data_IF_806928272936
#
_entry.id   IF_806928272936
#
_cell.length_a   1.000
_cell.length_b   1.000
_cell.length_c   1.000
_cell.angle_alpha   90.00
_cell.angle_beta   90.00
_cell.angle_gamma   90.00
#
_symmetry.space_group_name_H-M   'P 1'
#
loop_
_entity.id
_entity.type
_entity.pdbx_description
1 polymer ?
#
# COMPACT_ATOMS: atom_id res chain seq x y z
N UNK A 1 1.62 -3.66 -1.97
CA UNK A 1 2.03 -3.11 -3.08
C UNK A 1 1.28 -3.51 -4.15
N UNK A 2 0.32 -3.00 -4.46
CA UNK A 2 -0.94 -3.33 -5.79
C UNK A 2 -1.10 -1.96 -6.81
N UNK A 3 0.48 -1.78 -7.40
CA UNK A 3 1.02 -0.77 -7.58
C UNK A 3 -0.01 -0.64 -8.99
N UNK A 4 -0.54 -1.49 -9.98
CA UNK A 4 -1.01 -0.94 -11.27
C UNK A 4 -2.92 -0.72 -11.00
N UNK A 5 -3.72 -1.34 -9.92
CA UNK A 5 -4.57 -1.26 -9.74
C UNK A 5 -4.84 0.14 -8.70
N UNK A 6 -3.70 0.44 -8.21
CA UNK A 6 -3.71 2.29 -7.01
C UNK A 6 -3.71 3.26 -8.03
N UNK A 7 -2.43 3.51 -8.95
CA UNK A 7 -2.06 4.10 -10.17
C UNK A 7 -3.66 4.14 -10.98
N UNK A 8 -3.84 3.31 -11.37
CA UNK A 8 -5.65 3.06 -12.09
C UNK A 8 -6.49 3.85 -11.53
N UNK A 9 -6.54 4.23 -10.30
CA UNK A 9 -7.76 4.05 -9.25
C UNK A 9 -7.10 5.64 -9.16
N UNK A 10 -6.19 6.51 -9.26
CA UNK A 10 -5.52 7.47 -8.63
C UNK A 10 -6.00 8.43 -9.68
N UNK A 11 -5.47 7.61 -11.09
CA UNK A 11 -5.45 8.70 -12.26
C UNK A 11 -7.14 8.80 -12.81
N UNK A 12 -8.29 7.43 -12.36
CA UNK A 12 -9.58 8.47 -11.78
C UNK A 12 -10.13 9.15 -11.15
N UNK A 13 -9.70 8.76 -10.03
CA UNK A 13 -10.01 10.33 -8.99
C UNK A 13 -9.59 11.48 -9.77
N UNK A 14 -8.41 11.45 -9.97
CA UNK A 14 -7.51 12.54 -10.40
C UNK A 14 -8.58 12.77 -11.27
N UNK A 15 -9.06 12.68 -12.51
CA UNK A 15 -10.03 12.82 -13.11
C UNK A 15 -11.18 13.34 -13.34
N UNK A 16 -11.32 12.99 -12.01
CA UNK A 16 -12.82 13.33 -11.87
C UNK A 16 -12.80 14.97 -10.94
N UNK A 17 -11.80 15.09 -10.46
CA UNK A 17 -11.35 16.00 -9.88
C UNK A 17 -11.24 17.18 -10.76
N UNK A 18 -9.94 16.95 -11.66
CA UNK A 18 -10.02 17.52 -13.11
C UNK A 18 -11.12 18.39 -13.35
N UNK A 19 -11.99 17.16 -14.27
CA UNK A 19 -13.05 17.62 -14.19
C UNK A 19 -14.07 18.74 -13.72
N UNK A 20 -14.12 18.30 -12.07
CA UNK A 20 -14.91 19.70 -11.41
C UNK A 20 -14.42 20.89 -11.06
N UNK A 21 -12.85 20.68 -11.32
CA UNK A 21 -11.92 21.92 -10.65
C UNK A 21 -11.73 22.70 -11.69
N UNK A 22 -11.54 22.17 -13.66
CA UNK A 22 -11.23 22.18 -14.65
C UNK A 22 -9.48 22.52 -14.10
N UNK A 23 -9.34 21.43 -13.67
CA UNK A 23 -7.87 21.75 -13.79
C UNK A 23 -7.01 20.13 -14.15
N UNK A 24 -6.26 20.32 -15.22
CA UNK A 24 -5.44 18.83 -15.44
C UNK A 24 -4.35 18.32 -14.62
N UNK A 25 -3.41 18.99 -13.61
CA UNK A 25 -2.65 18.47 -12.82
C UNK A 25 -3.19 17.39 -11.78
N UNK A 26 -4.62 17.69 -11.57
CA UNK A 26 -5.51 16.65 -10.98
C UNK A 26 -4.72 15.69 -11.18
N UNK A 27 -5.09 15.19 -12.21
CA UNK A 27 -4.69 13.25 -13.09
C UNK A 27 -3.22 13.35 -12.41
N UNK A 28 -2.14 13.98 -12.79
CA UNK A 28 -1.00 13.34 -12.10
C UNK A 28 -0.86 13.39 -10.62
N UNK A 29 -1.27 14.07 -9.96
CA UNK A 29 -1.16 14.29 -8.49
C UNK A 29 -2.47 13.30 -7.65
N UNK A 30 -3.34 12.43 -8.76
CA UNK A 30 -4.04 11.95 -8.12
C UNK A 30 -3.73 10.12 -8.38
N UNK A 31 -2.64 10.22 -9.70
CA UNK A 31 -1.98 8.84 -9.44
C UNK A 31 -0.68 8.68 -8.14
N UNK A 32 -0.21 10.33 -7.74
CA UNK A 32 0.78 9.95 -7.01
C UNK A 32 0.24 10.00 -5.79
N UNK A 33 -0.99 10.57 -5.42
CA UNK A 33 -1.37 10.35 -4.01
C UNK A 33 -1.84 9.04 -3.76
N UNK A 34 -2.40 8.05 -5.02
CA UNK A 34 -3.16 6.73 -5.05
C UNK A 34 -1.36 5.87 -4.54
N UNK A 35 -0.54 5.99 -5.22
CA UNK A 35 0.60 5.08 -5.27
C UNK A 35 1.35 5.51 -3.65
N UNK A 36 1.78 6.83 -3.56
CA UNK A 36 2.86 7.20 -2.19
C UNK A 36 2.84 6.14 -1.30
N UNK A 37 1.61 5.64 -0.74
CA UNK A 37 1.48 4.88 0.60
C UNK A 37 1.85 3.77 0.42
N UNK A 38 2.17 3.29 -1.06
CA UNK A 38 2.88 1.95 -1.40
C UNK A 38 4.39 1.54 -1.14
N UNK A 39 4.94 3.01 -1.17
CA UNK A 39 6.34 2.79 -0.86
C UNK A 39 6.82 2.35 0.04
N UNK A 40 5.70 2.70 1.01
CA UNK A 40 6.38 1.72 2.52
C UNK A 40 6.71 0.48 2.59
N UNK A 41 5.91 -0.28 1.75
CA UNK A 41 6.73 -1.66 1.55
C UNK A 41 7.90 -1.88 0.76
N UNK A 42 8.85 -0.92 0.30
CA UNK A 42 9.95 -0.82 0.14
C UNK A 42 10.69 -1.35 0.86
N UNK A 43 10.36 -0.92 2.53
CA UNK A 43 10.89 -1.29 3.67
C UNK A 43 10.80 -2.84 3.93
N UNK A 44 9.02 -3.08 4.10
CA UNK A 44 8.95 -4.40 4.34
C UNK A 44 9.31 -5.83 3.39
N UNK A 45 9.61 -5.26 2.44
CA UNK A 45 10.75 -5.82 1.19
C UNK A 45 12.23 -5.70 2.07
N UNK A 46 12.86 -4.83 2.28
CA UNK A 46 14.05 -4.90 2.56
C UNK A 46 14.16 -5.55 3.71
N UNK A 47 13.03 -5.74 4.54
CA UNK A 47 13.15 -6.10 5.96
C UNK A 47 13.05 -7.84 6.14
N UNK A 48 12.08 -8.27 5.00
CA UNK A 48 11.68 -9.25 4.74
C UNK A 48 12.60 -10.22 4.15
N UNK A 49 13.23 -9.71 3.13
CA UNK A 49 13.89 -10.73 2.17
C UNK A 49 15.24 -10.35 2.50
N UNK A 50 15.82 -9.33 2.65
CA UNK A 50 17.26 -9.17 2.74
C UNK A 50 17.73 -9.06 4.33
N UNK A 51 17.23 -8.64 4.97
CA UNK A 51 16.77 -8.92 6.50
C UNK A 51 16.62 -10.63 7.22
N UNK A 52 15.78 -10.90 6.59
CA UNK A 52 15.08 -12.48 6.86
C UNK A 52 14.72 -12.37 8.03
N UNK A 53 13.56 -11.10 8.02
CA UNK A 53 12.78 -11.08 9.34
C UNK A 53 11.34 -10.82 8.90
N UNK A 54 10.73 -11.89 9.55
CA UNK A 54 9.06 -12.24 9.25
C UNK A 54 8.27 -11.55 10.28
N UNK A 55 8.80 -10.78 10.80
CA UNK A 55 8.24 -10.55 12.40
C UNK A 55 7.43 -9.12 12.27
N UNK A 56 7.74 -8.06 11.26
CA UNK A 56 7.48 -6.57 11.28
C UNK A 56 7.27 -6.13 10.07
N UNK A 57 6.01 -4.97 10.25
CA UNK A 57 5.10 -4.66 9.26
C UNK A 57 5.27 -3.39 8.95
N UNK A 58 6.09 -2.72 8.45
CA UNK A 58 6.44 -1.45 8.87
C UNK A 58 5.82 -0.29 7.94
N UNK A 59 4.46 -0.62 7.63
CA UNK A 59 3.66 0.18 6.47
C UNK A 59 2.86 1.58 7.41
N UNK A 60 3.79 2.50 7.24
CA UNK A 60 4.10 3.70 7.74
C UNK A 60 2.65 4.75 7.58
N UNK A 61 2.49 4.61 5.62
CA UNK A 61 2.10 5.89 5.19
C UNK A 61 0.77 5.27 4.55
N UNK A 62 0.00 3.74 5.51
CA UNK A 62 -1.17 2.73 5.12
C UNK A 62 -1.73 3.15 6.04
N UNK A 63 -2.34 4.59 6.94
CA UNK A 63 -3.24 4.70 7.79
C UNK A 63 -4.44 5.54 7.85
N UNK A 64 -6.10 4.84 8.35
CA UNK A 64 -6.52 5.69 8.57
C UNK A 64 -6.48 7.26 9.02
N UNK A 65 -5.74 7.37 9.92
CA UNK A 65 -5.35 8.02 10.70
C UNK A 65 -4.97 9.67 9.61
N UNK A 66 -4.34 9.12 8.53
CA UNK A 66 -3.73 10.50 7.69
C UNK A 66 -4.53 10.60 6.77
N UNK A 67 -5.85 9.46 6.59
CA UNK A 67 -6.88 9.88 5.72
C UNK A 67 -8.03 10.75 6.09
N UNK A 68 -7.67 10.64 7.42
CA UNK A 68 -8.83 11.77 8.63
C UNK A 68 -8.56 12.84 8.66
N UNK A 69 -6.84 13.14 8.85
CA UNK A 69 -6.28 14.67 8.65
C UNK A 69 -6.02 15.15 7.56
N UNK A 70 -6.00 14.15 6.18
CA UNK A 70 -6.17 15.23 4.90
C UNK A 70 -7.94 15.75 4.76
N UNK A 71 -9.24 14.57 5.14
CA UNK A 71 -10.20 15.25 5.03
C UNK A 71 -10.82 16.42 6.26
N UNK A 72 -10.10 16.26 7.35
CA UNK A 72 -10.32 17.27 7.92
C UNK A 72 -9.30 18.92 7.22
N UNK A 73 -8.22 18.52 7.01
CA UNK A 73 -7.72 19.17 6.42
C UNK A 73 -8.47 20.22 5.08
N UNK A 74 -9.07 18.93 4.53
CA UNK A 74 -10.29 19.38 3.24
C UNK A 74 -11.04 20.41 3.68
N UNK A 75 -11.66 20.13 4.90
CA UNK A 75 -12.67 20.70 5.21
C UNK A 75 -12.54 22.63 5.63
N UNK A 76 -11.25 22.97 6.04
CA UNK A 76 -10.91 24.13 5.45
C UNK A 76 -10.41 24.91 4.30
N UNK A 77 -9.32 23.68 3.75
CA UNK A 77 -9.15 24.44 2.15
C UNK A 77 -10.06 23.39 1.15
N UNK A 78 -10.72 23.95 0.29
CA UNK A 78 -11.79 23.05 -0.86
C UNK A 78 -10.91 23.36 -2.19
N UNK A 79 -9.49 23.35 -2.12
CA UNK A 79 -8.45 23.50 -3.30
C UNK A 79 -8.67 21.88 -3.62
N UNK A 80 -8.27 22.00 -5.03
CA UNK A 80 -8.49 21.21 -6.19
C UNK A 80 -7.41 19.80 -5.69
N UNK A 81 -6.65 20.19 -5.16
CA UNK A 81 -4.91 19.80 -5.06
C UNK A 81 -5.54 19.05 -3.64
N UNK A 82 -5.92 19.37 -2.94
CA UNK A 82 -6.11 19.19 -1.33
C UNK A 82 -7.21 18.31 -1.45
N UNK A 83 -8.02 18.41 -2.39
CA UNK A 83 -9.16 17.45 -2.38
C UNK A 83 -8.41 15.80 -3.38
N UNK A 84 -7.96 16.78 -4.16
CA UNK A 84 -7.39 15.41 -5.00
C UNK A 84 -6.26 14.17 -4.19
N UNK A 85 -5.58 14.40 -2.88
CA UNK A 85 -4.35 14.12 -2.62
C UNK A 85 -5.41 12.93 -1.73
N UNK A 86 -6.23 13.97 -0.91
CA UNK A 86 -7.43 13.29 0.45
C UNK A 86 -7.80 12.35 -0.47
N UNK A 87 -8.98 12.29 -1.78
CA UNK A 87 -9.31 11.21 -2.54
C UNK A 87 -8.56 10.37 -2.47
N UNK A 88 -7.01 10.78 -3.50
CA UNK A 88 -6.06 9.61 -3.96
C UNK A 88 -6.27 8.63 -2.90
N UNK A 89 -5.48 9.56 -1.95
CA UNK A 89 -4.90 8.60 -0.72
C UNK A 89 -5.92 8.04 -0.04
N UNK A 90 -7.34 7.92 0.01
CA UNK A 90 -8.58 7.38 0.67
C UNK A 90 -9.02 6.15 0.15
N UNK A 91 -8.74 6.47 -1.40
CA UNK A 91 -9.07 5.58 -2.60
C UNK A 91 -7.99 4.38 -2.26
N UNK A 92 -6.94 4.76 -2.47
CA UNK A 92 -5.94 3.68 -1.78
C UNK A 92 -6.23 2.92 -0.77
N UNK A 93 -6.36 3.25 0.62
CA UNK A 93 -6.94 2.49 2.03
C UNK A 93 -7.65 2.06 2.06
N UNK A 94 -8.91 2.47 0.79
CA UNK A 94 -10.03 1.37 1.03
C UNK A 94 -9.60 0.26 -0.07
N UNK A 95 -9.32 0.18 -1.33
CA UNK A 95 -8.95 -0.59 -1.88
C UNK A 95 -7.95 -1.81 -0.90
N UNK A 96 -7.34 -1.45 -0.58
CA UNK A 96 -6.23 -2.25 0.33
C UNK A 96 -6.99 -2.86 1.31
N UNK A 97 -7.92 -2.31 2.31
CA UNK A 97 -8.90 -2.89 2.79
C UNK A 97 -10.04 -4.09 2.55
N UNK A 98 -10.58 -3.62 1.14
CA UNK A 98 -11.65 -4.44 0.84
C UNK A 98 -10.35 -5.57 -0.19
N UNK A 99 -9.43 -5.42 -0.95
CA UNK A 99 -8.34 -5.95 -1.72
C UNK A 99 -7.88 -7.44 -0.80
N UNK A 100 -7.23 -6.78 0.31
CA UNK A 100 -6.48 -8.05 1.60
C UNK A 100 -7.55 -8.91 2.24
N UNK A 101 -8.94 -8.27 2.53
CA UNK A 101 -10.00 -8.65 3.51
C UNK A 101 -9.28 -8.34 4.83
N UNK A 102 -8.39 -7.05 4.83
CA UNK A 102 -7.98 -6.75 5.84
C UNK A 102 -8.83 -6.37 7.60
N UNK A 103 -8.83 -6.63 8.69
CA UNK A 103 -9.47 -6.41 9.40
C UNK A 103 -9.69 -4.66 9.90
N UNK A 104 -10.26 -4.35 10.01
CA UNK A 104 -10.50 -2.55 10.02
C UNK A 104 -9.44 -2.17 11.08
N UNK A 105 -9.22 -2.38 11.63
CA UNK A 105 -8.14 -2.68 12.74
C UNK A 105 -6.12 -2.33 11.78
N UNK A 106 -6.33 -2.95 11.25
CA UNK A 106 -5.22 -3.25 10.10
C UNK A 106 -4.68 -2.20 9.59
N UNK A 107 -5.15 -1.45 9.09
CA UNK A 107 -4.59 0.02 8.75
C UNK A 107 -5.23 1.52 9.76
N UNK A 108 -4.88 0.78 10.80
CA UNK A 108 -4.41 1.96 12.22
C UNK A 108 -2.90 2.27 12.74
N UNK A 109 -2.29 3.53 12.02
CA UNK A 109 -0.87 3.32 12.81
C UNK A 109 -0.84 3.14 14.07
N UNK A 110 -1.72 3.97 15.09
CA UNK A 110 -1.97 3.79 16.66
C UNK A 110 -1.62 2.42 16.97
N UNK A 111 -2.45 1.79 16.32
CA UNK A 111 -3.44 0.51 16.93
C UNK A 111 -2.28 -0.46 16.33
N UNK A 112 -0.88 -0.13 15.01
CA UNK A 112 -0.10 -1.37 15.18
C UNK A 112 1.58 -0.89 15.79
N UNK A 113 1.57 0.59 15.86
CA UNK A 113 2.38 1.13 17.06
C UNK A 113 2.53 0.51 18.47
N UNK A 114 0.71 0.20 18.79
CA UNK A 114 0.83 -0.24 19.75
C UNK A 114 1.26 -2.08 19.98
N UNK A 115 0.64 -2.55 18.81
CA UNK A 115 0.85 -3.92 18.83
C UNK A 115 2.62 -4.30 18.05
N UNK A 116 3.47 -3.07 17.93
CA UNK A 116 5.18 -3.19 17.64
C UNK A 116 5.34 -3.28 16.78
N UNK A 117 4.37 -3.41 15.36
CA UNK A 117 4.10 -3.55 14.33
C UNK A 117 3.88 -5.12 13.90
N UNK A 118 3.78 -5.76 14.71
CA UNK A 118 3.58 -7.65 14.73
C UNK A 118 2.51 -7.98 13.59
N UNK A 119 3.25 -8.39 12.34
CA UNK A 119 2.51 -8.85 11.48
C UNK A 119 1.65 -9.68 11.35
N UNK A 120 1.38 -10.40 12.15
CA UNK A 120 0.32 -11.44 12.50
C UNK A 120 -0.82 -11.05 13.14
N UNK A 121 -0.66 -10.31 14.03
CA UNK A 121 -1.61 -9.00 14.26
C UNK A 121 -2.38 -8.64 12.94
N UNK A 122 -2.25 -8.46 11.68
CA UNK A 122 -2.79 -7.69 10.78
C UNK A 122 -3.40 -8.32 9.77
N UNK A 123 -2.93 -9.60 9.58
CA UNK A 123 -2.53 -10.70 8.24
C UNK A 123 -2.65 -11.97 8.47
N UNK A 124 -3.02 -12.19 10.09
CA UNK A 124 -2.93 -13.96 10.58
C UNK A 124 -1.17 -14.33 10.19
N UNK A 125 -1.23 -15.85 10.11
CA UNK A 125 0.10 -16.33 10.54
C UNK A 125 0.08 -16.48 8.73
N UNK A 126 1.56 -16.16 8.77
CA UNK A 126 2.19 -15.82 7.57
C UNK A 126 2.04 -15.96 5.82
N UNK A 127 1.55 -15.35 5.37
CA UNK A 127 1.31 -15.35 4.22
C UNK A 127 2.25 -15.43 2.84
N UNK A 128 2.57 -17.01 2.61
CA UNK A 128 4.01 -16.78 1.32
C UNK A 128 3.40 -16.26 0.37
N UNK A 129 4.16 -15.78 -0.64
CA UNK A 129 4.42 -15.57 -1.25
C UNK A 129 3.96 -13.83 -1.86
N UNK A 130 4.19 -12.87 -0.75
CA UNK A 130 4.40 -11.36 -0.82
C UNK A 130 5.33 -10.73 -1.82
N UNK A 131 6.34 -11.69 -2.05
CA UNK A 131 6.93 -10.66 -3.67
C UNK A 131 5.37 -10.63 -4.75
N UNK A 132 4.88 -11.69 -4.90
CA UNK A 132 3.94 -11.43 -6.01
C UNK A 132 3.42 -10.48 -6.68
N UNK A 133 2.89 -9.47 -5.55
CA UNK A 133 2.01 -8.44 -5.74
C UNK A 133 3.29 -7.59 -6.69
N UNK A 134 4.35 -7.40 -5.70
CA UNK A 134 5.81 -6.77 -6.40
C UNK A 134 6.33 -6.98 -7.56
N UNK A 135 6.57 -8.41 -7.76
CA UNK A 135 6.99 -8.72 -8.84
C UNK A 135 5.72 -8.52 -10.55
N UNK A 136 4.76 -8.56 -9.73
CA UNK A 136 3.22 -8.28 -10.83
C UNK A 136 3.32 -6.85 -11.08
N UNK A 137 3.69 -5.91 -10.53
CA UNK A 137 3.94 -4.65 -10.48
C UNK A 137 4.68 -4.19 -11.10
N UNK A 138 6.12 -4.51 -11.46
CA UNK A 138 7.25 -3.95 -12.35
C UNK A 138 7.50 -5.20 -13.52
N UNK A 139 6.89 -5.37 -14.94
CA UNK A 139 6.65 -6.15 -15.34
C UNK A 139 7.86 -6.75 -16.42
N UNK A 140 9.05 -5.73 -16.68
CA UNK A 140 10.34 -5.63 -17.51
C UNK A 140 11.72 -6.63 -16.03
N UNK A 141 10.91 -6.28 -14.91
CA UNK A 141 12.04 -6.45 -13.89
C UNK A 141 11.58 -7.73 -12.79
N UNK A 142 10.23 -7.54 -12.44
CA UNK A 142 9.52 -8.72 -11.84
C UNK A 142 9.59 -10.31 -12.25
N UNK A 143 9.87 -10.67 -13.21
CA UNK A 143 9.74 -12.05 -13.96
C UNK A 143 11.10 -12.47 -14.07
N UNK A 144 12.46 -11.45 -13.64
CA UNK A 144 13.73 -11.57 -13.33
C UNK A 144 14.49 -11.61 -11.97
N UNK A 145 13.47 -11.43 -11.40
CA UNK A 145 13.98 -11.02 -9.44
C UNK A 145 12.87 -12.52 -8.84
N UNK A 146 11.92 -12.70 -9.44
CA UNK A 146 10.73 -13.83 -9.01
C UNK A 146 11.64 -15.22 -8.75
N UNK A 147 12.56 -15.59 -9.60
CA UNK A 147 13.50 -16.75 -8.69
C UNK A 147 14.03 -16.43 -7.28
N UNK A 148 14.38 -15.44 -7.39
CA UNK A 148 15.05 -14.79 -6.15
C UNK A 148 14.33 -14.65 -5.10
N UNK A 149 13.55 -13.95 -5.15
CA UNK A 149 11.94 -13.81 -3.79
C UNK A 149 11.56 -15.66 -4.05
N UNK A 150 11.25 -16.37 -4.97
CA UNK A 150 10.75 -17.28 -4.22
C UNK A 150 12.11 -18.52 -3.66
N UNK A 151 12.65 -18.32 -3.52
CA UNK A 151 13.71 -18.83 -3.29
C UNK A 151 13.91 -18.70 -1.68
N UNK A 152 13.84 -17.16 -1.37
CA UNK A 152 14.10 -16.82 -0.04
C UNK A 152 12.72 -17.07 0.54
N UNK A 153 11.69 -16.49 -0.39
CA UNK A 153 10.48 -17.24 0.49
C UNK A 153 10.46 -18.60 0.57
N UNK A 154 10.98 -19.71 -0.02
CA UNK A 154 11.09 -21.41 0.53
C UNK A 154 11.86 -21.55 1.82
N UNK A 155 13.56 -20.51 1.70
CA UNK A 155 14.50 -20.66 3.20
C UNK A 155 13.89 -20.09 4.51
N UNK A 156 12.93 -19.34 4.09
CA UNK A 156 12.08 -18.57 5.47
C UNK A 156 10.71 -18.95 5.38
N UNK A 157 10.25 -19.94 4.45
CA UNK A 157 8.71 -20.66 5.08
C UNK A 157 9.36 -22.12 4.58
N UNK A 158 10.19 -23.05 5.72
CA UNK A 158 10.28 -24.20 4.75
C UNK A 158 8.89 -25.03 5.75
N UNK A 159 8.06 -24.89 6.48
CA UNK A 159 6.83 -25.27 6.92
C UNK A 159 5.54 -25.52 5.98
N UNK A 160 5.64 -24.20 5.19
CA UNK A 160 4.23 -24.38 4.20
C UNK A 160 4.94 -25.13 2.48
N UNK A 161 6.67 -25.12 2.18
CA UNK A 161 6.89 -25.81 1.31
C UNK A 161 7.05 -27.19 1.32
N UNK A 162 7.68 -27.45 2.72
CA UNK A 162 7.61 -29.19 2.43
C UNK A 162 6.15 -29.96 1.89
N UNK A 163 6.45 -30.62 1.12
CA UNK A 163 5.63 -31.32 0.30
C UNK A 163 6.06 -32.75 1.47
#
# INVERSE_FOLDING_TARGET
MKLIPHATTGAAVGSLVAWGWNEPLAIPLGVAAAVLPDVDHIFDFYWHYVRRSRKRLFILFHGWEFVILLHLYQFFDHSWWASTISLGYASQIILDQIGNNAKWNTYIFSWRAWNRFRRFESYGKDSPGFYKAFTQSVPWLGPKMEPWFKQRDKEMYPEVYSD
#
